data_IF_367368387637
#
_entry.id   IF_367368387637
#
_cell.length_a   1.000
_cell.length_b   1.000
_cell.length_c   1.000
_cell.angle_alpha   90.00
_cell.angle_beta   90.00
_cell.angle_gamma   90.00
#
_symmetry.space_group_name_H-M   'P 1'
#
loop_
_entity.id
_entity.type
_entity.pdbx_description
1 polymer ?
#
# COMPACT_ATOMS: atom_id res chain seq x y z
N UNK A 1 -12.36 -27.09 12.26
CA UNK A 1 -12.43 -25.67 11.66
C UNK A 1 -12.90 -24.44 12.47
N UNK A 2 -12.12 -23.93 12.98
CA UNK A 2 -12.47 -22.48 13.83
C UNK A 2 -13.69 -21.67 13.00
N UNK A 3 -14.39 -20.83 12.90
CA UNK A 3 -15.04 -20.19 11.98
C UNK A 3 -14.43 -19.13 11.30
N UNK A 4 -14.55 -19.04 10.16
CA UNK A 4 -13.79 -18.04 9.10
C UNK A 4 -14.58 -16.14 9.92
N UNK A 5 -13.33 -15.42 10.39
CA UNK A 5 -14.01 -14.29 10.77
C UNK A 5 -15.13 -13.71 9.73
N UNK A 6 -15.89 -12.27 9.99
CA UNK A 6 -16.37 -11.83 9.42
C UNK A 6 -16.47 -11.15 8.36
N UNK A 7 -14.67 -10.56 8.94
CA UNK A 7 -14.00 -9.45 7.94
C UNK A 7 -13.14 -10.36 7.02
N UNK A 8 -12.82 -11.89 7.28
CA UNK A 8 -12.19 -12.70 6.27
C UNK A 8 -12.51 -13.29 5.15
N UNK A 9 -14.05 -13.29 5.47
CA UNK A 9 -15.32 -13.66 4.55
C UNK A 9 -15.67 -12.70 3.39
N UNK A 10 -15.48 -11.04 4.12
CA UNK A 10 -15.56 -10.13 3.41
C UNK A 10 -14.16 -9.97 2.63
N UNK A 11 -13.29 -10.64 2.65
CA UNK A 11 -12.43 -10.51 1.89
C UNK A 11 -12.30 -11.86 0.84
N UNK A 12 -12.85 -12.65 1.16
CA UNK A 12 -12.84 -14.25 0.42
C UNK A 12 -13.97 -13.57 -0.77
N UNK A 13 -14.83 -13.19 0.07
CA UNK A 13 -16.40 -12.60 -1.40
C UNK A 13 -15.53 -11.12 -2.16
N UNK A 14 -14.61 -10.48 -1.81
CA UNK A 14 -14.40 -9.83 -2.73
C UNK A 14 -13.87 -10.12 -3.58
N UNK A 15 -12.62 -11.15 -3.51
CA UNK A 15 -11.83 -11.84 -4.48
C UNK A 15 -12.79 -12.99 -5.56
N UNK A 16 -13.55 -13.33 -4.62
CA UNK A 16 -14.86 -14.09 -5.72
C UNK A 16 -15.02 -13.45 -6.88
N UNK A 17 -15.34 -11.72 -6.92
CA UNK A 17 -16.08 -10.99 -7.66
C UNK A 17 -15.23 -10.57 -8.28
N UNK A 18 -13.96 -10.48 -8.44
CA UNK A 18 -12.52 -9.40 -9.15
C UNK A 18 -12.06 -10.76 -9.93
N UNK A 19 -11.94 -10.22 -11.05
CA UNK A 19 -11.10 -10.69 -12.66
C UNK A 19 -9.85 -10.38 -12.92
N UNK A 20 -9.64 -8.99 -12.73
CA UNK A 20 -7.96 -8.43 -12.85
C UNK A 20 -7.36 -8.76 -11.66
N UNK A 21 -6.11 -8.38 -11.48
CA UNK A 21 -5.16 -7.80 -10.74
C UNK A 21 -6.10 -7.15 -9.25
N UNK A 22 -5.11 -7.80 -8.44
CA UNK A 22 -5.77 -6.61 -6.82
C UNK A 22 -4.85 -6.23 -6.67
N UNK A 23 -5.15 -4.88 -6.16
CA UNK A 23 -4.40 -3.61 -5.85
C UNK A 23 -4.08 -3.60 -4.26
N UNK A 24 -3.19 -3.92 -3.08
CA UNK A 24 -3.03 -3.98 -2.26
C UNK A 24 -2.27 -2.70 -1.44
N UNK A 25 -2.55 -1.63 -0.91
CA UNK A 25 -2.64 -0.17 -0.48
C UNK A 25 -2.15 -0.28 1.18
N UNK A 26 -1.04 0.55 1.24
CA UNK A 26 -0.93 1.44 2.53
C UNK A 26 0.09 2.33 2.62
N UNK A 27 0.25 3.31 3.37
CA UNK A 27 0.65 4.98 3.56
C UNK A 27 1.90 5.16 4.84
N UNK A 28 2.68 5.49 4.24
CA UNK A 28 3.70 5.67 5.01
C UNK A 28 4.12 7.18 5.16
N UNK A 29 4.01 8.34 6.09
CA UNK A 29 4.30 9.63 5.94
C UNK A 29 4.69 10.26 7.45
N UNK A 30 5.15 11.32 7.38
CA UNK A 30 5.30 12.13 8.45
C UNK A 30 4.62 13.63 8.29
N UNK A 31 3.66 14.09 8.83
CA UNK A 31 2.54 14.87 8.65
C UNK A 31 3.81 16.31 9.75
N UNK A 32 3.45 17.91 9.76
CA UNK A 32 3.83 18.81 9.81
C UNK A 32 3.57 18.49 11.47
N UNK A 33 4.17 18.34 12.34
CA UNK A 33 4.45 18.02 14.23
C UNK A 33 4.30 19.69 14.34
N UNK A 34 3.63 20.29 14.89
CA UNK A 34 4.13 22.12 14.98
C UNK A 34 4.77 22.02 16.36
N UNK A 35 5.65 21.03 16.83
CA UNK A 35 6.69 21.04 17.86
C UNK A 35 8.08 21.08 17.17
N UNK A 36 8.28 20.46 16.22
CA UNK A 36 9.74 20.55 14.96
C UNK A 36 9.70 21.43 13.74
N UNK A 37 9.20 22.47 13.51
CA UNK A 37 9.00 23.51 12.42
C UNK A 37 10.20 23.08 11.08
N UNK A 38 11.09 22.46 11.72
CA UNK A 38 12.42 22.07 10.77
C UNK A 38 12.25 20.19 10.25
N UNK A 39 11.60 19.46 10.81
CA UNK A 39 11.17 18.40 10.74
C UNK A 39 11.24 17.93 9.31
N UNK A 40 11.24 17.35 8.79
CA UNK A 40 11.14 16.90 6.97
C UNK A 40 9.57 16.16 7.12
N UNK A 41 8.84 16.52 6.10
CA UNK A 41 7.55 15.97 5.81
C UNK A 41 7.53 15.13 4.78
N UNK A 42 7.05 14.31 4.66
CA UNK A 42 6.65 13.47 3.39
C UNK A 42 4.98 12.81 3.55
N UNK A 43 4.74 12.38 2.34
CA UNK A 43 3.81 12.02 2.70
C UNK A 43 4.11 10.49 1.43
N UNK A 44 3.62 9.29 1.58
CA UNK A 44 3.55 8.12 0.19
C UNK A 44 2.52 7.59 1.08
N UNK A 45 2.19 7.02 -0.21
CA UNK A 45 1.32 6.29 -1.22
C UNK A 45 1.68 4.87 -1.69
N UNK A 46 0.90 3.95 -1.38
CA UNK A 46 2.10 2.90 -2.05
C UNK A 46 0.79 1.66 -2.53
N UNK A 47 0.92 0.97 -3.70
CA UNK A 47 0.48 -0.08 -4.11
C UNK A 47 1.14 -1.17 -4.73
N UNK A 48 1.02 -2.48 -4.20
CA UNK A 48 1.48 -3.45 -5.18
C UNK A 48 0.60 -4.26 -5.72
N UNK A 49 0.63 -4.57 -6.93
CA UNK A 49 -0.72 -5.49 -7.82
C UNK A 49 -0.01 -7.26 -8.06
N UNK A 50 -0.97 -7.92 -7.36
CA UNK A 50 -0.99 -9.21 -7.23
C UNK A 50 -2.56 -9.83 -8.04
N UNK A 51 -1.40 -10.60 -9.57
CA UNK A 51 -2.69 -11.73 -9.73
C UNK A 51 -2.98 -12.29 -8.92
N UNK A 52 -4.42 -12.54 -9.19
CA UNK A 52 -5.23 -13.20 -8.73
C UNK A 52 -4.59 -15.00 -8.36
N UNK A 53 -3.93 -15.43 -9.39
CA UNK A 53 -3.57 -16.77 -9.30
C UNK A 53 -2.12 -16.74 -8.36
N UNK A 54 -1.18 -15.55 -7.99
CA UNK A 54 -0.33 -15.46 -7.26
C UNK A 54 -0.67 -15.28 -5.56
N UNK A 55 -1.91 -14.99 -5.26
CA UNK A 55 -2.27 -14.19 -4.46
C UNK A 55 -1.95 -15.81 -3.01
N UNK A 56 -1.92 -16.92 -3.51
CA UNK A 56 -1.92 -17.64 -2.14
C UNK A 56 -0.34 -18.05 -1.82
N UNK A 57 0.40 -18.19 -3.06
CA UNK A 57 2.01 -18.35 -3.24
C UNK A 57 2.77 -17.08 -2.27
N UNK A 58 2.11 -15.92 -2.81
CA UNK A 58 2.98 -14.56 -2.26
C UNK A 58 2.57 -15.24 -0.63
N UNK A 59 1.10 -15.08 -0.12
CA UNK A 59 0.65 -15.28 0.95
C UNK A 59 1.70 -16.36 1.80
N UNK A 60 2.09 -17.52 1.50
CA UNK A 60 2.49 -18.25 1.88
C UNK A 60 4.55 -18.07 2.16
N UNK A 61 5.13 -17.92 1.26
CA UNK A 61 6.34 -16.90 0.57
C UNK A 61 6.68 -16.12 1.70
N UNK A 62 5.78 -14.92 1.69
CA UNK A 62 5.93 -13.64 2.91
C UNK A 62 5.77 -14.51 4.39
N UNK A 63 4.93 -16.09 4.66
CA UNK A 63 4.96 -16.52 6.13
C UNK A 63 6.11 -17.15 6.36
N UNK A 64 6.82 -17.89 5.39
CA UNK A 64 7.92 -18.21 5.28
C UNK A 64 9.18 -17.40 5.87
N UNK A 65 9.47 -16.64 4.77
CA UNK A 65 10.45 -15.65 4.95
C UNK A 65 10.33 -14.87 6.29
N UNK A 66 9.32 -14.49 6.53
CA UNK A 66 8.86 -13.48 8.07
C UNK A 66 8.95 -14.74 9.47
N UNK A 67 8.51 -15.85 9.38
CA UNK A 67 8.71 -16.82 10.03
C UNK A 67 7.75 -16.49 11.53
N UNK A 68 6.38 -15.44 10.89
CA UNK A 68 5.67 -14.90 12.04
C UNK A 68 4.20 -14.89 11.24
N UNK A 69 3.32 -14.66 11.80
CA UNK A 69 2.27 -14.76 11.55
C UNK A 69 1.44 -12.94 11.35
N UNK A 70 2.74 -12.08 11.95
CA UNK A 70 2.58 -11.13 12.49
C UNK A 70 3.97 -10.21 11.83
N UNK A 71 3.51 -8.93 11.18
CA UNK A 71 4.86 -8.39 10.58
C UNK A 71 4.28 -6.74 10.07
N UNK A 72 5.41 -6.00 10.75
CA UNK A 72 5.33 -4.48 10.61
C UNK A 72 6.90 -3.96 10.55
N UNK A 73 7.35 -3.40 9.07
CA UNK A 73 8.50 -3.04 8.44
C UNK A 73 9.12 -1.97 9.60
N UNK A 74 7.97 -1.10 9.94
CA UNK A 74 9.02 -0.35 10.90
C UNK A 74 9.45 -1.07 12.08
N UNK A 75 8.78 -1.65 12.91
CA UNK A 75 9.30 -2.78 14.13
C UNK A 75 10.60 -3.35 13.50
N UNK A 76 10.53 -4.06 12.51
CA UNK A 76 11.30 -5.01 12.20
C UNK A 76 12.79 -3.86 12.01
N UNK A 77 12.56 -3.22 11.08
CA UNK A 77 14.07 -2.40 10.97
C UNK A 77 15.25 -2.22 12.61
N UNK A 78 14.08 -2.18 13.45
CA UNK A 78 14.83 -1.38 14.46
C UNK A 78 15.57 -2.63 15.05
N UNK A 79 15.95 -3.98 14.48
CA UNK A 79 16.68 -5.02 15.31
C UNK A 79 17.65 -5.64 14.16
N UNK A 80 18.94 -6.05 14.49
CA UNK A 80 19.53 -6.93 13.47
C UNK A 80 18.88 -7.59 12.47
N UNK A 81 18.25 -9.00 13.58
CA UNK A 81 17.15 -10.15 12.66
C UNK A 81 16.45 -8.89 11.89
N UNK A 82 15.31 -8.38 12.28
CA UNK A 82 13.83 -8.21 11.50
C UNK A 82 14.40 -7.42 10.42
N UNK A 83 15.82 -6.60 10.63
CA UNK A 83 16.57 -5.92 8.91
C UNK A 83 16.81 -6.69 7.93
N UNK A 84 17.66 -8.20 8.48
CA UNK A 84 17.55 -9.24 7.69
C UNK A 84 16.34 -9.77 7.14
N UNK A 85 15.22 -10.09 8.09
CA UNK A 85 14.16 -10.37 7.56
C UNK A 85 13.14 -9.04 6.49
N UNK A 86 13.51 -8.14 6.56
CA UNK A 86 12.92 -7.18 5.98
C UNK A 86 13.78 -6.94 4.08
N UNK A 87 15.08 -7.19 4.54
CA UNK A 87 16.29 -7.41 3.14
C UNK A 87 15.16 -9.31 2.35
N UNK A 88 15.33 -9.74 3.39
CA UNK A 88 14.31 -11.54 2.43
C UNK A 88 13.32 -11.22 1.82
N UNK A 89 11.95 -10.17 2.75
CA UNK A 89 10.96 -9.95 2.26
C UNK A 89 10.81 -8.98 1.04
N UNK A 90 11.87 -8.15 0.62
CA UNK A 90 11.72 -7.35 -0.21
C UNK A 90 12.98 -8.25 -1.73
N UNK A 91 13.60 -8.79 -0.80
CA UNK A 91 14.19 -9.73 -1.56
C UNK A 91 13.16 -10.73 -2.87
N UNK A 92 12.26 -11.69 -1.74
CA UNK A 92 11.58 -12.71 -2.27
C UNK A 92 10.47 -11.77 -3.11
N UNK A 93 10.06 -10.04 -2.84
CA UNK A 93 9.42 -9.98 -3.74
C UNK A 93 9.93 -9.46 -5.03
N UNK A 94 11.25 -9.03 -5.17
CA UNK A 94 12.06 -8.63 -6.43
C UNK A 94 11.83 -10.00 -7.20
N UNK A 95 12.17 -10.97 -6.52
CA UNK A 95 11.89 -12.56 -7.79
C UNK A 95 10.65 -12.61 -8.47
N UNK A 96 9.54 -11.43 -7.81
CA UNK A 96 7.91 -11.77 -8.55
C UNK A 96 8.55 -10.66 -9.76
N UNK A 97 7.10 -10.37 -10.50
CA UNK A 97 6.83 -9.66 -11.82
C UNK A 97 5.92 -8.64 -10.65
N UNK A 98 5.73 -8.52 -9.64
CA UNK A 98 4.10 -7.72 -8.87
C UNK A 98 4.95 -6.24 -9.04
N UNK A 99 4.40 -5.11 -9.91
CA UNK A 99 4.35 -4.08 -10.03
C UNK A 99 4.10 -2.86 -8.79
N UNK A 100 4.98 -2.17 -8.23
CA UNK A 100 5.33 -1.01 -7.03
C UNK A 100 5.11 0.19 -7.61
N UNK A 101 3.83 0.47 -7.27
CA UNK A 101 2.97 1.68 -7.95
C UNK A 101 3.38 2.50 -6.33
N UNK A 102 3.60 4.16 -6.63
CA UNK A 102 3.92 4.80 -6.08
C UNK A 102 3.95 6.26 -5.70
N UNK A 103 3.10 7.02 -5.13
CA UNK A 103 2.58 8.11 -5.08
C UNK A 103 3.17 8.86 -3.99
N UNK A 104 3.76 10.04 -3.93
CA UNK A 104 4.46 10.85 -3.29
C UNK A 104 4.44 12.02 -3.06
N UNK A 105 4.88 12.96 -1.96
CA UNK A 105 5.05 14.10 -1.55
C UNK A 105 6.07 14.32 -0.64
N UNK A 106 6.89 14.75 -1.08
CA UNK A 106 8.18 15.02 -0.52
C UNK A 106 8.02 16.48 0.32
N UNK A 107 7.03 17.31 0.31
CA UNK A 107 6.81 17.75 1.36
C UNK A 107 5.15 18.17 1.34
N UNK A 108 4.68 17.83 2.71
CA UNK A 108 3.89 17.96 3.19
C UNK A 108 3.40 19.45 3.22
N UNK A 109 2.12 20.50 2.78
CA UNK A 109 1.96 21.72 3.32
C UNK A 109 1.43 21.90 5.07
N UNK A 110 2.40 22.91 5.48
CA UNK A 110 2.26 23.15 6.54
C UNK A 110 0.65 23.19 7.44
N UNK A 111 0.22 23.52 6.47
CA UNK A 111 -1.55 23.46 6.74
C UNK A 111 -2.34 22.17 7.04
N UNK A 112 -1.36 21.02 6.64
CA UNK A 112 -2.01 20.17 5.98
C UNK A 112 -1.41 19.33 7.72
N UNK A 113 -1.95 19.50 8.84
CA UNK A 113 -1.55 19.08 9.97
C UNK A 113 -1.88 17.75 10.07
N UNK A 114 -2.83 16.83 9.87
CA UNK A 114 -2.86 15.25 9.92
C UNK A 114 -2.79 14.81 8.43
N UNK A 115 -2.07 15.94 7.54
CA UNK A 115 -1.51 15.50 6.42
C UNK A 115 -3.00 14.51 5.31
N UNK A 116 -4.23 14.75 5.87
CA UNK A 116 -5.53 14.23 5.16
C UNK A 116 -5.65 14.71 3.48
N UNK A 117 -5.07 16.58 3.60
CA UNK A 117 -5.34 16.52 1.51
C UNK A 117 -4.11 15.89 1.42
N UNK A 118 -2.77 15.65 1.42
CA UNK A 118 -1.85 14.98 1.05
C UNK A 118 -1.83 13.19 1.02
N UNK A 119 -3.05 12.59 1.91
CA UNK A 119 -3.50 11.47 1.86
C UNK A 119 -4.59 11.79 0.91
N UNK A 120 -5.37 12.61 0.49
CA UNK A 120 -6.23 12.30 -0.72
C UNK A 120 -5.71 12.28 -2.04
N UNK A 121 -4.83 13.55 -2.44
CA UNK A 121 -4.25 13.46 -3.21
C UNK A 121 -3.27 12.34 -3.84
N UNK A 122 -2.54 11.90 -3.01
CA UNK A 122 -1.66 10.68 -3.12
C UNK A 122 -2.59 9.11 -3.64
N UNK A 123 -3.93 9.21 -2.47
CA UNK A 123 -4.72 8.26 -2.93
C UNK A 123 -5.52 8.61 -4.58
N UNK A 124 -5.79 9.25 -4.55
CA UNK A 124 -6.81 9.81 -5.60
C UNK A 124 -5.69 9.23 -6.87
N UNK A 125 -4.69 9.74 -7.11
CA UNK A 125 -3.79 9.91 -8.39
C UNK A 125 -3.11 8.04 -8.13
N UNK A 126 -3.15 7.56 -7.71
CA UNK A 126 -3.21 5.96 -7.44
C UNK A 126 -4.21 5.05 -8.06
N UNK A 127 -5.31 5.73 -7.36
CA UNK A 127 -6.75 5.05 -7.71
C UNK A 127 -7.14 5.05 -9.37
N UNK A 128 -7.17 6.29 -9.79
CA UNK A 128 -6.99 6.81 -11.17
C UNK A 128 -5.46 6.04 -12.18
N UNK A 129 -4.91 6.14 -11.58
CA UNK A 129 -3.64 5.00 -12.62
C UNK A 129 -3.64 3.38 -12.27
N UNK A 130 -4.27 3.39 -11.30
CA UNK A 130 -4.38 1.93 -11.07
C UNK A 130 -5.93 0.91 -11.88
N UNK A 131 -6.48 2.23 -12.04
CA UNK A 131 -8.14 1.52 -12.59
C UNK A 131 -7.78 1.95 -14.14
N UNK A 132 -7.04 3.14 -14.42
CA UNK A 132 -6.57 2.96 -15.87
C UNK A 132 -5.79 1.49 -16.20
N UNK A 133 -4.96 0.86 -15.73
CA UNK A 133 -4.02 -0.03 -16.45
C UNK A 133 -2.49 0.83 -16.68
N UNK A 134 -1.60 0.33 -16.97
CA UNK A 134 -0.69 0.75 -18.23
C UNK A 134 -0.07 0.01 -19.00
N UNK A 135 -0.16 0.67 -19.66
CA UNK A 135 -0.22 -0.94 -21.33
C UNK A 135 1.12 -1.73 -20.82
N UNK A 136 1.78 -2.78 -20.65
CA UNK A 136 2.91 -3.63 -21.00
C UNK A 136 3.44 -3.53 -19.28
N UNK A 137 2.59 -2.97 -18.36
CA UNK A 137 3.16 -3.34 -17.27
C UNK A 137 2.16 -3.90 -16.14
N UNK A 138 0.51 -3.20 -16.02
CA UNK A 138 -0.63 -4.06 -15.53
C UNK A 138 -1.95 -3.55 -15.82
N UNK A 139 -2.91 -4.54 -16.30
CA UNK A 139 -3.96 -4.16 -16.30
C UNK A 139 -5.21 -3.02 -15.65
N UNK A 140 -5.99 -2.91 -15.94
CA UNK A 140 -6.64 -2.03 -15.00
C UNK A 140 -7.37 -2.97 -13.52
N UNK A 141 -6.87 -2.60 -12.87
CA UNK A 141 -7.44 -2.76 -11.31
C UNK A 141 -9.01 -2.30 -10.89
N UNK A 142 -10.16 -3.29 -10.92
CA UNK A 142 -11.40 -3.34 -10.31
C UNK A 142 -11.12 -3.79 -8.72
N UNK A 143 -10.44 -3.83 -8.17
CA UNK A 143 -10.27 -3.93 -6.75
C UNK A 143 -9.01 -3.44 -6.19
N UNK A 144 -8.95 -2.48 -5.22
CA UNK A 144 -8.38 -2.23 -4.29
C UNK A 144 -8.60 -2.37 -2.83
N UNK A 145 -7.16 -2.99 -2.09
CA UNK A 145 -7.70 -3.48 -0.72
C UNK A 145 -6.93 -2.24 -0.31
N UNK A 146 -7.33 -1.80 0.61
CA UNK A 146 -6.77 -0.52 1.85
C UNK A 146 -6.31 -0.80 2.90
N UNK A 147 -5.13 -0.86 3.73
CA UNK A 147 -4.87 -1.00 5.51
C UNK A 147 -6.30 -0.20 5.87
N UNK A 148 -6.99 -0.96 6.68
CA UNK A 148 -7.77 0.33 7.43
C UNK A 148 -7.85 0.80 8.53
N UNK A 149 -7.92 2.24 8.93
CA UNK A 149 -7.81 3.36 9.91
C UNK A 149 -8.84 2.87 11.12
N UNK A 150 -8.02 2.51 12.60
CA UNK A 150 -8.55 3.03 13.53
C UNK A 150 -9.44 3.53 13.83
N UNK A 151 -9.37 4.77 13.45
CA UNK A 151 -10.70 5.71 13.63
C UNK A 151 -12.02 5.79 12.70
N UNK A 152 -13.29 5.75 12.85
CA UNK A 152 -14.26 5.48 12.10
C UNK A 152 -14.72 6.68 10.97
N UNK A 153 -14.41 7.66 11.63
CA UNK A 153 -13.85 9.26 11.16
C UNK A 153 -12.92 8.57 9.44
N UNK A 154 -12.22 8.41 9.92
CA UNK A 154 -11.19 9.03 8.95
C UNK A 154 -11.21 7.02 7.72
N UNK A 155 -11.66 5.94 8.46
CA UNK A 155 -12.28 5.09 7.57
C UNK A 155 -13.61 5.60 6.58
N UNK A 156 -14.34 6.69 7.03
CA UNK A 156 -15.56 6.94 6.65
C UNK A 156 -14.69 8.07 5.44
N UNK A 157 -13.96 8.97 5.62
CA UNK A 157 -13.31 9.83 4.91
C UNK A 157 -12.49 8.81 3.63
N UNK A 158 -12.20 7.92 3.79
CA UNK A 158 -11.34 6.85 2.28
C UNK A 158 -12.69 6.89 1.58
N UNK A 159 -13.71 6.35 2.37
CA UNK A 159 -14.78 5.55 1.41
C UNK A 159 -15.37 7.06 0.57
N UNK A 160 -15.49 8.42 1.35
CA UNK A 160 -16.03 9.24 0.98
C UNK A 160 -14.59 9.68 -0.35
N UNK A 161 -13.69 9.62 -0.26
CA UNK A 161 -13.09 10.04 -1.26
C UNK A 161 -12.54 8.86 -2.73
N UNK A 162 -13.12 7.88 -2.46
CA UNK A 162 -13.46 6.75 -3.30
C UNK A 162 -14.66 7.22 -4.33
N UNK A 163 -15.77 7.55 -3.37
CA UNK A 163 -16.93 7.44 -3.90
C UNK A 163 -17.03 8.60 -5.23
N UNK A 164 -16.16 9.58 -4.38
CA UNK A 164 -15.52 11.50 -4.98
C UNK A 164 -15.43 10.74 -6.57
N UNK A 165 -14.28 9.68 -6.60
CA UNK A 165 -13.82 9.53 -7.77
C UNK A 165 -14.57 8.55 -9.00
N UNK A 166 -15.20 7.56 -8.38
CA UNK A 166 -16.36 6.70 -8.75
C UNK A 166 -17.57 8.12 -9.39
N UNK A 167 -17.97 8.81 -8.70
CA UNK A 167 -19.07 9.73 -8.89
C UNK A 167 -18.82 10.91 -10.01
N UNK A 168 -17.27 11.48 -9.72
CA UNK A 168 -16.91 12.27 -11.24
C UNK A 168 -16.02 11.26 -12.46
N UNK A 169 -16.74 10.17 -12.36
CA UNK A 169 -16.16 9.38 -13.41
C UNK A 169 -14.45 9.17 -13.95
N UNK A 170 -13.87 9.14 -12.87
CA UNK A 170 -12.37 9.44 -12.53
C UNK A 170 -11.84 7.39 -12.78
N UNK A 171 -12.53 7.34 -11.81
CA UNK A 171 -12.76 5.68 -12.17
C UNK A 171 -13.97 4.60 -12.47
N UNK A 172 -13.61 3.86 -12.94
CA UNK A 172 -14.87 2.74 -13.29
C UNK A 172 -15.76 2.35 -12.14
N UNK A 173 -17.07 2.25 -12.50
CA UNK A 173 -18.43 2.12 -11.31
C UNK A 173 -18.06 0.84 -10.48
N UNK A 174 -17.56 -0.23 -11.56
CA UNK A 174 -17.16 -1.33 -10.39
C UNK A 174 -15.66 -1.51 -9.90
N UNK A 175 -15.01 -0.52 -9.99
CA UNK A 175 -13.81 -0.18 -9.34
C UNK A 175 -14.00 -0.50 -7.57
N UNK A 176 -13.63 -1.09 -7.00
CA UNK A 176 -13.96 -1.36 -5.65
C UNK A 176 -13.10 -0.95 -4.47
N UNK A 177 -13.32 -0.16 -3.43
CA UNK A 177 -12.47 -0.22 -2.36
C UNK A 177 -12.92 -0.97 -1.45
N UNK A 178 -12.24 -2.03 -0.77
CA UNK A 178 -12.34 -2.75 0.65
C UNK A 178 -11.30 -2.51 1.78
N UNK A 179 -11.50 -2.42 2.43
CA UNK A 179 -10.70 -1.56 3.59
C UNK A 179 -10.79 -2.91 4.91
N UNK A 180 -9.37 -2.92 4.96
CA UNK A 180 -9.52 -4.39 6.27
C UNK A 180 -8.05 -4.28 6.47
N UNK A 181 -7.71 -5.40 7.90
CA UNK A 181 -6.29 -5.11 8.19
C UNK A 181 -5.91 -6.47 7.96
N UNK A 182 -4.41 -6.29 8.10
CA UNK A 182 -3.21 -7.08 7.81
C UNK A 182 -3.46 -8.66 8.55
N UNK A 183 -4.25 -8.67 9.55
CA UNK A 183 -4.59 -10.06 10.37
C UNK A 183 -5.46 -10.54 9.11
N UNK A 184 -6.34 -9.97 8.74
CA UNK A 184 -7.24 -10.66 7.61
C UNK A 184 -7.03 -10.82 6.10
N UNK A 185 -5.80 -9.99 5.93
CA UNK A 185 -4.90 -10.08 4.24
C UNK A 185 -3.92 -9.69 4.54
N UNK A 186 -3.13 -10.59 4.50
CA UNK A 186 -1.72 -10.16 4.90
C UNK A 186 -1.08 -9.55 3.78
N UNK A 187 -1.52 -10.35 2.32
CA UNK A 187 -0.53 -9.41 1.39
C UNK A 187 -0.56 -7.59 1.74
N UNK A 188 -1.30 -7.36 2.43
CA UNK A 188 -1.00 -5.87 2.97
C UNK A 188 0.36 -5.36 3.38
N UNK A 189 0.84 -6.52 3.87
CA UNK A 189 2.71 -6.45 4.56
C UNK A 189 3.27 -5.90 3.02
N UNK A 190 3.05 -5.91 1.68
CA UNK A 190 3.78 -5.82 0.15
C UNK A 190 3.92 -4.52 0.36
N UNK A 191 2.54 -3.50 0.26
CA UNK A 191 3.02 -1.68 0.35
C UNK A 191 3.56 -1.10 1.46
N UNK A 192 3.49 -2.11 2.75
CA UNK A 192 4.47 -1.42 3.85
C UNK A 192 5.91 -1.69 3.44
N UNK A 193 6.40 -2.97 3.71
CA UNK A 193 7.45 -3.22 3.04
C UNK A 193 8.54 -2.15 1.43
N UNK A 194 7.22 -1.74 0.71
CA UNK A 194 7.70 -0.85 0.11
C UNK A 194 7.98 0.52 -0.17
N UNK A 195 7.04 0.54 0.80
CA UNK A 195 6.60 2.72 1.36
C UNK A 195 8.15 2.57 2.40
N UNK A 196 8.23 1.54 3.59
CA UNK A 196 9.36 1.68 4.45
C UNK A 196 10.41 1.17 3.41
N UNK A 197 10.68 0.87 2.16
CA UNK A 197 12.32 0.70 1.43
C UNK A 197 12.51 2.20 0.98
N UNK A 198 11.09 2.86 0.40
CA UNK A 198 11.21 3.93 -0.33
C UNK A 198 11.62 5.49 0.61
N UNK A 199 10.61 5.10 1.74
CA UNK A 199 11.04 6.22 2.71
C UNK A 199 12.36 6.24 3.59
N UNK A 200 13.07 5.57 3.27
CA UNK A 200 14.58 5.43 3.42
C UNK A 200 15.74 5.88 2.74
N UNK A 201 15.06 6.51 1.98
CA UNK A 201 16.21 7.05 0.56
C UNK A 201 15.37 8.62 0.89
N UNK A 202 14.14 8.87 1.14
CA UNK A 202 14.12 10.19 1.77
C UNK A 202 14.74 10.40 3.32
N UNK A 203 14.56 9.83 4.32
CA UNK A 203 14.79 10.11 5.40
C UNK A 203 16.56 9.93 6.24
N UNK A 204 17.13 8.93 5.44
CA UNK A 204 18.32 8.83 5.68
C UNK A 204 19.22 8.46 5.06
N UNK A 205 18.85 9.29 3.35
CA UNK A 205 19.66 9.19 2.00
C UNK A 205 20.43 7.31 1.58
N UNK A 206 18.98 6.38 2.47
CA UNK A 206 19.79 5.27 2.26
C UNK A 206 18.92 4.33 0.96
N UNK A 207 19.77 4.25 0.11
CA UNK A 207 18.73 3.63 -0.94
C UNK A 207 18.64 1.71 -1.01
N UNK A 208 19.49 1.09 0.02
CA UNK A 208 20.10 -0.43 0.07
C UNK A 208 18.84 -1.17 -0.46
N UNK A 209 17.50 -0.83 0.68
CA UNK A 209 16.25 -1.65 0.53
C UNK A 209 15.48 -1.09 -0.91
N UNK A 210 15.38 -0.22 -1.09
CA UNK A 210 14.66 0.22 -2.28
C UNK A 210 15.60 -0.34 -3.63
N UNK A 211 16.70 -0.40 -3.90
CA UNK A 211 17.25 -0.65 -4.88
C UNK A 211 17.25 -2.56 -5.24
N UNK A 212 16.77 -3.14 -3.98
CA UNK A 212 16.28 -4.49 -4.73
C UNK A 212 14.69 -4.89 -5.51
N UNK A 213 13.81 -3.82 -5.33
CA UNK A 213 12.82 -3.55 -5.59
C UNK A 213 12.75 -2.18 -6.33
N UNK A 214 13.80 -1.65 -6.57
CA UNK A 214 14.02 -0.46 -8.00
C UNK A 214 13.13 -0.95 -9.42
N UNK A 215 13.43 -1.93 -9.89
CA UNK A 215 13.16 -2.33 -10.81
C UNK A 215 11.47 -2.74 -11.47
N UNK A 216 10.77 -2.32 -10.30
CA UNK A 216 9.53 -3.04 -10.56
C UNK A 216 8.58 -2.08 -9.81
N UNK A 217 9.29 -0.89 -9.31
CA UNK A 217 8.89 0.66 -8.60
C UNK A 217 8.21 1.13 -10.01
N UNK A 218 7.14 1.90 -9.74
CA UNK A 218 6.73 3.22 -10.60
C UNK A 218 5.83 3.68 -9.84
N UNK A 219 6.43 5.24 -10.43
CA UNK A 219 5.82 7.25 -10.01
C UNK A 219 4.84 7.31 -10.50
N UNK A 220 3.40 7.49 -9.69
CA UNK A 220 2.48 8.15 -10.29
C UNK A 220 2.76 9.63 -10.23
N UNK A 221 2.38 10.80 -10.56
CA UNK A 221 2.42 12.09 -10.52
C UNK A 221 1.12 12.56 -9.79
N UNK A 222 0.64 13.51 -9.15
CA UNK A 222 -0.21 13.83 -8.61
C UNK A 222 -0.85 14.67 -10.20
N UNK A 223 -2.07 14.86 -10.46
CA UNK A 223 -2.73 15.72 -11.57
C UNK A 223 -2.96 17.14 -10.91
#
# INVERSE_FOLDING_TARGET
MAPVSPAKQQVLDAYARTTGPVAFLDESYQAPDGTDPGRATFYIFTAVLVELKNLDELRSGLLDVAGSTYWHTRDALRTDDGREQTRGLLDYLAQGLEPCVVAHRVKVDPDDHDAEESRKACYQALAVDLASGRAGVWDPVDLLVLEERNQRNFKNKDQANHKELVSGQRVARNTRLLQTSPAHERLLWLPDLVASAFRRTITHADRTLYQLIEGQVHFVNEA
#
